data_IF_623790263307
#
_entry.id   IF_623790263307
#
_cell.length_a   1.000
_cell.length_b   1.000
_cell.length_c   1.000
_cell.angle_alpha   90.00
_cell.angle_beta   90.00
_cell.angle_gamma   90.00
#
_symmetry.space_group_name_H-M   'P 1'
#
loop_
_entity.id
_entity.type
_entity.pdbx_description
1 polymer ?
#
# COMPACT_ATOMS: atom_id res chain seq x y z
N UNK A 1 -13.62 -43.81 2.94
CA UNK A 1 -12.88 -42.90 2.38
C UNK A 1 -12.72 -41.89 2.87
N UNK A 2 -11.76 -41.45 3.38
CA UNK A 2 -11.88 -39.79 4.63
C UNK A 2 -10.79 -38.94 3.39
N UNK A 3 -11.48 -37.84 2.78
CA UNK A 3 -10.69 -36.82 2.19
C UNK A 3 -10.29 -36.17 3.02
N UNK A 4 -9.25 -36.18 3.23
CA UNK A 4 -8.54 -35.18 4.17
C UNK A 4 -7.79 -34.08 3.06
N UNK A 5 -8.63 -32.89 3.10
CA UNK A 5 -8.61 -31.69 2.30
C UNK A 5 -7.32 -31.15 2.60
N UNK A 6 -6.50 -30.94 1.68
CA UNK A 6 -5.05 -30.24 2.08
C UNK A 6 -5.41 -29.13 1.76
N UNK A 7 -5.40 -28.30 2.93
CA UNK A 7 -5.30 -26.99 3.38
C UNK A 7 -4.27 -26.16 2.87
N UNK A 8 -4.26 -25.20 1.88
CA UNK A 8 -3.12 -24.43 1.69
C UNK A 8 -3.47 -22.96 2.44
N UNK A 9 -2.24 -22.83 3.37
CA UNK A 9 -2.49 -21.56 3.97
C UNK A 9 -2.84 -19.94 3.12
N UNK A 10 -3.71 -19.61 3.38
CA UNK A 10 -3.91 -17.87 2.11
C UNK A 10 -4.96 -18.36 1.55
N UNK A 11 -6.06 -19.20 1.30
CA UNK A 11 -6.68 -19.23 0.50
C UNK A 11 -8.53 -18.86 1.26
N UNK A 12 -8.61 -19.26 2.28
CA UNK A 12 -9.71 -18.94 3.35
C UNK A 12 -9.83 -17.54 3.28
N UNK A 13 -11.22 -17.07 2.93
CA UNK A 13 -11.85 -15.30 3.17
C UNK A 13 -11.48 -15.28 4.12
N UNK A 14 -10.91 -14.07 4.58
CA UNK A 14 -11.27 -13.57 5.95
C UNK A 14 -12.29 -12.78 6.47
N UNK A 15 -12.81 -12.70 7.59
CA UNK A 15 -14.09 -12.37 7.55
C UNK A 15 -13.87 -11.06 8.66
N UNK A 16 -14.18 -9.84 8.22
CA UNK A 16 -13.97 -8.77 9.36
C UNK A 16 -15.36 -8.14 9.70
N UNK A 17 -15.27 -7.46 10.95
CA UNK A 17 -16.19 -7.10 11.60
C UNK A 17 -15.65 -5.56 12.50
N UNK A 18 -16.57 -4.76 12.70
CA UNK A 18 -17.11 -3.81 13.68
C UNK A 18 -16.10 -4.28 14.89
N UNK A 19 -15.34 -3.25 15.65
CA UNK A 19 -14.55 -3.11 16.97
C UNK A 19 -15.33 -3.66 17.78
N UNK A 20 -16.90 -3.09 17.97
CA UNK A 20 -17.84 -3.39 19.14
C UNK A 20 -18.08 -5.10 18.95
N UNK A 21 -17.88 -5.93 18.01
CA UNK A 21 -17.89 -7.01 17.85
C UNK A 21 -16.85 -8.51 17.64
N UNK A 22 -15.38 -7.46 18.32
CA UNK A 22 -14.63 -8.56 17.98
C UNK A 22 -14.01 -9.58 18.73
N UNK A 23 -15.34 -9.49 20.42
CA UNK A 23 -14.98 -11.03 20.75
C UNK A 23 -15.73 -12.14 20.07
N UNK A 24 -16.31 -12.06 18.89
CA UNK A 24 -16.69 -13.39 18.25
C UNK A 24 -15.08 -14.37 17.81
N UNK A 25 -15.45 -15.39 17.86
CA UNK A 25 -14.36 -16.31 17.05
C UNK A 25 -14.65 -16.22 15.58
N UNK A 26 -13.16 -16.20 15.31
CA UNK A 26 -13.14 -15.80 13.99
C UNK A 26 -13.23 -14.61 12.99
N UNK A 27 -13.33 -13.91 13.95
CA UNK A 27 -13.52 -12.37 12.98
C UNK A 27 -11.83 -11.49 12.87
N UNK A 28 -11.42 -11.04 12.15
CA UNK A 28 -10.88 -9.68 12.47
C UNK A 28 -11.28 -7.87 12.48
N UNK A 29 -10.92 -7.85 13.37
CA UNK A 29 -10.89 -5.76 13.22
C UNK A 29 -9.82 -5.41 12.41
N UNK A 30 -8.43 -5.58 12.77
CA UNK A 30 -7.31 -4.72 12.09
C UNK A 30 -7.41 -4.94 10.88
N UNK A 31 -7.10 -4.17 10.08
CA UNK A 31 -6.37 -4.12 8.76
C UNK A 31 -5.32 -3.92 8.63
N UNK A 32 -4.87 -4.82 8.31
CA UNK A 32 -2.96 -4.44 8.58
C UNK A 32 -2.83 -4.27 7.03
N UNK A 33 -1.55 -3.35 6.29
CA UNK A 33 -0.91 -2.75 5.16
C UNK A 33 0.53 -3.79 5.68
N UNK A 34 0.63 -4.07 4.70
CA UNK A 34 2.41 -4.81 4.27
C UNK A 34 2.73 -4.05 3.02
N UNK A 35 3.74 -3.74 3.49
CA UNK A 35 4.52 -2.87 2.09
C UNK A 35 5.66 -3.76 1.40
N UNK A 36 5.77 -4.46 0.20
CA UNK A 36 6.77 -4.73 -0.30
C UNK A 36 7.90 -4.31 -1.29
N UNK A 37 8.79 -4.90 -1.37
CA UNK A 37 9.96 -3.96 -2.13
C UNK A 37 9.89 -3.06 -3.41
N UNK A 38 10.41 -1.90 -3.69
CA UNK A 38 10.27 -0.60 -4.72
C UNK A 38 10.66 -1.45 -5.87
N UNK A 39 9.78 -1.33 -6.90
CA UNK A 39 11.10 -1.68 -8.34
C UNK A 39 10.65 -0.24 -9.17
N UNK A 40 11.39 -0.46 -10.21
CA UNK A 40 11.21 0.89 -10.99
C UNK A 40 11.15 0.18 -12.67
N UNK A 41 10.65 0.87 -13.70
CA UNK A 41 10.41 0.79 -15.27
C UNK A 41 11.49 1.23 -16.27
N UNK A 42 12.13 2.23 -14.91
CA UNK A 42 13.74 2.36 -15.79
C UNK A 42 14.85 2.25 -15.37
N UNK A 43 14.72 1.07 -14.22
CA UNK A 43 15.72 0.12 -13.89
C UNK A 43 15.70 -1.36 -13.29
N UNK A 44 16.55 -2.43 -13.39
CA UNK A 44 16.22 -3.61 -13.26
C UNK A 44 16.75 -3.83 -11.87
N UNK A 45 17.16 -3.17 -11.16
CA UNK A 45 17.45 -3.42 -9.69
C UNK A 45 16.30 -2.70 -8.39
N UNK A 46 15.56 -3.70 -7.83
CA UNK A 46 14.69 -3.28 -6.88
C UNK A 46 15.12 -2.97 -5.74
N UNK A 47 14.90 -2.07 -4.80
CA UNK A 47 14.80 -1.99 -3.71
C UNK A 47 14.32 -2.11 -2.57
N UNK A 48 14.72 -2.69 -1.18
CA UNK A 48 13.77 -2.66 -0.03
C UNK A 48 13.11 -1.39 0.47
N UNK A 49 11.83 -1.34 0.70
CA UNK A 49 10.85 -0.27 1.71
C UNK A 49 12.06 0.32 2.41
N UNK A 50 12.91 -0.10 3.24
CA UNK A 50 13.88 0.32 4.60
C UNK A 50 15.07 1.03 3.41
N UNK A 51 15.58 1.01 2.32
CA UNK A 51 16.45 1.31 1.71
C UNK A 51 16.08 3.01 1.71
N UNK A 52 14.84 3.40 1.60
CA UNK A 52 14.28 5.27 1.43
C UNK A 52 13.93 5.25 2.89
N UNK A 53 14.10 6.32 2.73
CA UNK A 53 13.69 7.00 4.39
C UNK A 53 12.28 6.99 4.72
N UNK A 54 11.68 6.26 4.58
CA UNK A 54 9.91 6.22 4.72
C UNK A 54 9.54 5.31 6.22
N UNK A 55 8.56 5.85 6.94
CA UNK A 55 8.20 5.05 7.98
C UNK A 55 8.04 4.41 8.20
N UNK A 56 8.68 3.47 9.13
CA UNK A 56 8.85 1.95 9.23
C UNK A 56 8.06 1.75 10.88
N UNK A 57 8.02 0.83 11.35
CA UNK A 57 7.37 0.08 12.43
C UNK A 57 8.57 -1.38 12.68
N UNK A 58 8.31 -1.86 14.21
CA UNK A 58 8.84 -2.77 15.25
C UNK A 58 8.73 -4.19 14.21
N UNK A 59 9.63 -4.54 13.79
CA UNK A 59 9.42 -6.31 12.93
C UNK A 59 9.01 -7.25 13.17
N UNK A 60 8.77 -7.14 14.75
CA UNK A 60 8.22 -8.49 15.42
C UNK A 60 7.22 -9.01 14.94
N UNK A 61 6.05 -8.25 13.86
CA UNK A 61 5.11 -8.54 13.29
C UNK A 61 5.08 -8.98 12.09
N UNK A 62 6.29 -9.47 11.74
CA UNK A 62 6.86 -9.68 10.41
C UNK A 62 6.14 -10.92 10.37
N UNK A 63 5.13 -11.52 8.71
CA UNK A 63 4.47 -12.56 8.57
C UNK A 63 5.86 -13.88 8.69
N UNK A 64 5.53 -14.71 9.29
CA UNK A 64 6.27 -16.30 9.15
C UNK A 64 6.55 -15.96 7.59
N UNK A 65 8.40 -15.78 7.19
CA UNK A 65 8.90 -15.98 5.76
C UNK A 65 8.41 -17.77 5.56
N UNK A 66 7.79 -17.68 4.23
CA UNK A 66 7.89 -19.22 3.70
C UNK A 66 9.29 -19.50 2.97
N UNK A 67 9.51 -20.57 2.95
CA UNK A 67 11.12 -20.99 2.51
C UNK A 67 11.11 -20.48 0.68
N UNK A 68 10.26 -20.25 0.57
CA UNK A 68 10.01 -19.95 -1.15
C UNK A 68 10.26 -18.12 -0.72
N UNK A 69 9.49 -17.58 -0.35
CA UNK A 69 10.06 -16.33 0.19
C UNK A 69 11.22 -15.52 0.33
N UNK A 70 11.91 -16.76 1.04
CA UNK A 70 13.22 -16.65 1.50
C UNK A 70 14.83 -16.41 0.65
N UNK A 71 14.13 -17.64 -0.17
CA UNK A 71 14.88 -17.82 -1.37
C UNK A 71 14.61 -16.80 -2.77
N UNK A 72 13.56 -16.15 -2.33
CA UNK A 72 13.17 -15.35 -3.76
C UNK A 72 13.51 -13.78 -3.33
N UNK A 73 14.49 -13.58 -2.12
CA UNK A 73 14.77 -12.50 -0.84
C UNK A 73 13.18 -11.39 -1.51
N UNK A 74 12.06 -12.26 -1.32
CA UNK A 74 10.63 -11.09 -1.08
C UNK A 74 10.47 -11.21 0.68
N UNK A 75 10.35 -9.68 1.02
CA UNK A 75 10.48 -9.75 2.47
C UNK A 75 9.10 -8.65 2.04
N UNK A 76 7.89 -9.15 2.64
CA UNK A 76 6.81 -8.10 3.33
C UNK A 76 7.17 -7.79 4.69
N UNK A 77 6.72 -6.14 4.79
CA UNK A 77 7.12 -5.65 6.32
C UNK A 77 5.71 -5.34 6.46
N UNK A 78 5.65 -4.79 7.70
CA UNK A 78 4.21 -4.30 8.16
C UNK A 78 4.48 -2.71 8.22
N UNK A 79 3.20 -2.22 7.34
CA UNK A 79 3.51 -0.53 7.10
C UNK A 79 2.85 -0.42 8.46
N UNK A 80 3.45 1.20 9.00
CA UNK A 80 3.24 1.72 9.77
C UNK A 80 1.51 2.17 9.68
N UNK A 81 0.59 2.32 8.87
CA UNK A 81 -0.67 2.61 8.45
C UNK A 81 -1.56 1.47 9.06
N UNK A 82 -2.18 1.93 9.60
CA UNK A 82 -3.21 1.02 10.92
C UNK A 82 -4.67 1.82 10.85
N UNK A 83 -5.35 0.69 10.16
CA UNK A 83 -6.95 0.71 9.60
C UNK A 83 -7.99 -0.23 10.87
N UNK A 84 -8.83 0.29 11.11
CA UNK A 84 -9.84 -0.66 11.25
C UNK A 84 -11.01 -0.62 10.42
N UNK A 85 -11.80 -1.88 10.56
CA UNK A 85 -13.27 -2.44 9.60
C UNK A 85 -14.14 -0.98 10.00
N UNK A 86 -14.95 -0.56 8.59
CA UNK A 86 -15.79 0.42 8.99
C UNK A 86 -15.92 1.56 9.72
N UNK A 87 -14.01 1.71 10.24
CA UNK A 87 -13.93 2.75 10.49
C UNK A 87 -13.56 4.19 9.87
N UNK A 88 -13.57 5.39 9.30
CA UNK A 88 -12.93 6.16 8.37
C UNK A 88 -12.11 6.98 9.55
N UNK A 89 -11.23 7.30 8.60
CA UNK A 89 -10.10 7.47 9.17
C UNK A 89 -9.53 8.55 8.42
N UNK A 90 -10.07 10.27 8.42
CA UNK A 90 -9.45 10.97 8.29
C UNK A 90 -7.91 12.20 8.38
N UNK A 91 -7.45 12.34 7.19
CA UNK A 91 -5.60 12.46 7.60
C UNK A 91 -5.21 12.62 8.69
N UNK A 92 -4.99 10.99 8.90
CA UNK A 92 -3.72 10.39 10.34
C UNK A 92 -2.46 10.72 9.69
N UNK A 93 -2.04 11.71 10.63
CA UNK A 93 -0.08 11.26 10.67
C UNK A 93 0.29 10.30 11.12
N UNK A 94 1.26 9.55 10.26
CA UNK A 94 1.96 8.66 10.30
C UNK A 94 3.32 8.57 11.12
N UNK A 95 4.13 9.47 10.68
CA UNK A 95 5.07 9.85 11.23
C UNK A 95 5.84 11.55 10.25
N UNK A 96 6.83 12.17 10.95
CA UNK A 96 7.44 13.20 10.30
C UNK A 96 8.84 13.01 9.98
N UNK A 97 9.01 13.56 8.99
CA UNK A 97 10.60 13.50 9.03
C UNK A 97 10.99 14.91 8.50
N UNK A 98 12.17 15.63 8.85
CA UNK A 98 12.67 16.73 8.93
C UNK A 98 14.05 16.59 8.38
N UNK A 99 14.64 17.16 7.30
CA UNK A 99 15.28 17.43 6.45
C UNK A 99 16.41 18.62 6.71
N UNK A 100 16.85 18.93 7.59
CA UNK A 100 18.12 19.81 7.94
C UNK A 100 19.09 20.14 7.26
N UNK A 101 19.24 21.29 6.86
CA UNK A 101 20.38 21.80 6.14
C UNK A 101 21.84 21.43 7.30
N UNK A 102 22.91 20.79 6.62
CA UNK A 102 24.37 20.51 7.38
C UNK A 102 24.24 19.13 8.14
N UNK A 103 23.47 18.25 7.93
CA UNK A 103 23.19 16.62 8.38
C UNK A 103 23.22 16.09 7.40
N UNK A 104 24.76 15.73 7.03
CA UNK A 104 25.21 15.40 5.61
C UNK A 104 24.42 13.87 5.19
N UNK A 105 23.90 12.75 6.45
CA UNK A 105 23.09 11.58 6.57
C UNK A 105 21.92 12.08 5.95
N UNK A 106 21.14 12.93 6.67
CA UNK A 106 19.77 13.22 6.13
C UNK A 106 19.68 13.97 4.52
N UNK A 107 20.89 14.91 4.38
CA UNK A 107 20.45 14.97 3.04
C UNK A 107 20.94 13.97 2.19
N UNK A 108 21.98 12.96 2.21
CA UNK A 108 21.98 12.08 1.48
C UNK A 108 20.49 11.21 1.17
N UNK A 109 19.94 10.99 2.32
CA UNK A 109 18.75 10.49 2.43
C UNK A 109 17.50 11.12 1.41
N UNK A 110 17.45 12.08 1.09
CA UNK A 110 17.05 13.10 0.59
C UNK A 110 16.97 13.05 -0.70
N UNK A 111 18.74 13.07 -0.85
CA UNK A 111 19.36 12.89 -2.54
C UNK A 111 18.73 11.58 -3.34
N UNK A 112 19.18 10.28 -2.12
CA UNK A 112 18.53 9.22 -2.47
C UNK A 112 16.91 8.97 -3.11
N UNK A 113 16.18 9.54 -2.20
CA UNK A 113 14.52 9.87 -2.84
C UNK A 113 14.29 10.41 -3.34
N UNK A 114 15.08 11.85 -4.04
CA UNK A 114 15.03 12.12 -4.91
C UNK A 114 15.28 11.43 -6.15
N UNK A 115 16.04 10.74 -6.29
CA UNK A 115 16.88 9.68 -7.22
C UNK A 115 15.76 8.93 -7.40
N UNK A 116 14.96 8.01 -6.60
CA UNK A 116 13.97 6.87 -6.13
C UNK A 116 12.52 7.97 -7.26
N UNK A 117 12.51 9.28 -6.76
CA UNK A 117 11.42 9.77 -7.99
C UNK A 117 11.66 10.08 -9.20
N UNK A 118 13.11 10.32 -9.60
CA UNK A 118 13.57 10.79 -10.94
C UNK A 118 13.64 9.13 -11.87
N UNK A 119 13.51 8.32 -11.07
CA UNK A 119 13.63 6.74 -11.77
C UNK A 119 11.85 5.91 -11.40
N UNK A 120 11.51 6.61 -11.29
CA UNK A 120 9.94 6.06 -11.76
C UNK A 120 9.79 5.41 -10.82
N UNK A 121 10.34 4.98 -9.43
CA UNK A 121 10.59 3.91 -8.34
C UNK A 121 8.41 3.90 -8.03
N UNK A 122 7.90 2.37 -7.65
CA UNK A 122 6.93 2.12 -7.33
C UNK A 122 6.64 1.08 -6.30
N UNK A 123 5.93 1.95 -5.11
CA UNK A 123 5.20 1.46 -3.83
C UNK A 123 4.24 -0.03 -3.76
N UNK A 124 4.48 -1.00 -3.99
CA UNK A 124 4.12 -2.23 -3.99
C UNK A 124 3.21 -2.75 -2.38
N UNK A 125 1.86 -2.44 -2.35
CA UNK A 125 1.32 -2.37 -1.03
C UNK A 125 0.25 -3.71 -0.94
N UNK A 126 0.01 -4.04 0.68
CA UNK A 126 -0.56 -5.34 -0.17
C UNK A 126 -1.80 -5.75 1.03
N UNK A 127 -2.56 -5.73 1.20
CA UNK A 127 -3.31 -5.39 2.57
C UNK A 127 -4.55 -7.43 1.95
N UNK A 128 -4.91 -7.66 3.07
CA UNK A 128 -5.75 -9.24 2.99
C UNK A 128 -5.25 -10.30 2.01
N UNK A 129 -3.84 -9.90 1.73
CA UNK A 129 -3.53 -10.81 0.72
C UNK A 129 -3.40 -10.23 -0.67
N UNK A 130 -4.03 -9.21 -0.98
CA UNK A 130 -4.29 -8.50 -2.14
C UNK A 130 -3.64 -7.04 -2.58
N UNK A 131 -3.44 -6.90 -3.55
CA UNK A 131 -2.38 -6.00 -4.14
C UNK A 131 -3.80 -4.68 -3.79
N UNK A 132 -2.61 -3.54 -3.23
CA UNK A 132 -3.67 -2.37 -3.22
C UNK A 132 -3.15 -1.74 -4.81
N UNK A 133 -4.59 -1.32 -5.13
CA UNK A 133 -4.05 -1.01 -6.89
C UNK A 133 -4.93 0.94 -6.89
N UNK A 134 -3.40 1.74 -7.38
CA UNK A 134 -3.87 2.51 -8.10
C UNK A 134 -4.00 2.97 -9.65
N UNK A 135 -5.43 3.18 -9.62
CA UNK A 135 -6.27 3.63 -11.32
C UNK A 135 -6.25 5.49 -10.94
N UNK A 136 -5.82 5.31 -12.53
CA UNK A 136 -5.90 6.69 -13.14
C UNK A 136 -6.71 6.98 -14.52
N UNK A 137 -6.89 8.17 -15.03
CA UNK A 137 -7.05 8.15 -16.08
C UNK A 137 -6.24 8.74 -17.23
N UNK A 138 -6.54 8.20 -18.06
CA UNK A 138 -5.46 8.68 -19.61
C UNK A 138 -5.98 9.22 -20.75
N UNK A 139 -5.28 10.42 -20.93
CA UNK A 139 -5.41 11.17 -21.97
C UNK A 139 -6.96 10.79 -22.95
N UNK A 140 -6.74 9.30 -23.32
CA UNK A 140 -8.05 8.46 -24.46
C UNK A 140 -8.97 8.83 -23.68
N UNK A 141 -9.56 9.16 -22.01
CA UNK A 141 -10.91 8.65 -21.44
C UNK A 141 -10.71 7.30 -20.83
N UNK A 142 -9.36 6.62 -20.80
CA UNK A 142 -9.74 5.07 -20.52
C UNK A 142 -8.75 4.73 -19.60
N UNK A 143 -9.34 4.08 -18.09
CA UNK A 143 -9.12 3.92 -16.80
C UNK A 143 -7.91 3.19 -17.17
N UNK A 144 -6.59 3.37 -16.58
CA UNK A 144 -5.27 2.19 -16.49
C UNK A 144 -5.46 1.81 -14.80
N UNK A 145 -5.39 1.23 -14.59
CA UNK A 145 -4.81 0.23 -12.94
C UNK A 145 -3.61 -0.21 -12.78
N UNK A 146 -2.52 0.22 -12.09
CA UNK A 146 -1.65 -0.62 -11.46
C UNK A 146 -1.55 -1.39 -10.15
N UNK A 147 -1.00 -2.34 -10.02
CA UNK A 147 -0.85 -3.54 -8.48
C UNK A 147 0.20 -2.10 -7.69
N UNK A 148 0.54 -1.08 -8.59
CA UNK A 148 1.77 -0.11 -7.34
C UNK A 148 1.61 1.16 -8.03
N UNK A 149 2.44 2.02 -7.10
CA UNK A 149 1.88 3.93 -7.25
C UNK A 149 3.31 4.01 -7.23
N UNK A 150 3.75 5.34 -7.76
CA UNK A 150 5.13 5.59 -7.49
C UNK A 150 5.45 6.62 -5.96
N UNK A 151 6.76 6.35 -5.72
CA UNK A 151 6.71 7.18 -4.42
C UNK A 151 6.30 9.20 -4.90
N UNK A 152 6.70 9.75 -6.43
CA UNK A 152 6.35 10.53 -6.01
C UNK A 152 6.36 10.89 -7.55
N UNK A 153 6.50 12.46 -8.22
CA UNK A 153 6.67 12.50 -9.81
C UNK A 153 7.50 13.87 -10.27
N UNK A 154 8.49 13.80 -11.23
CA UNK A 154 9.31 14.80 -11.67
C UNK A 154 8.60 16.09 -12.25
N UNK A 155 8.68 17.36 -12.49
CA UNK A 155 8.78 18.34 -13.61
C UNK A 155 9.54 18.69 -13.88
N UNK A 156 10.52 18.68 -15.21
CA UNK A 156 11.94 19.01 -14.86
C UNK A 156 11.94 20.33 -15.51
N UNK A 157 13.30 21.09 -15.76
CA UNK A 157 13.62 22.09 -15.79
C UNK A 157 12.78 23.10 -17.28
N UNK A 158 12.47 21.65 -18.25
CA UNK A 158 11.74 22.57 -19.32
C UNK A 158 10.29 22.65 -18.97
N UNK A 159 9.55 22.15 -17.91
CA UNK A 159 8.62 21.96 -17.24
C UNK A 159 8.13 21.12 -18.30
N UNK A 160 8.79 20.00 -18.81
CA UNK A 160 7.81 18.70 -18.92
C UNK A 160 7.14 17.63 -17.89
N UNK A 161 6.33 17.45 -17.84
CA UNK A 161 6.07 16.73 -16.62
C UNK A 161 6.10 15.37 -17.23
N UNK A 162 6.37 13.97 -16.36
CA UNK A 162 6.85 13.13 -16.72
C UNK A 162 5.94 11.86 -16.05
N UNK A 163 6.31 10.61 -16.15
CA UNK A 163 5.05 9.29 -15.52
C UNK A 163 3.83 10.16 -14.61
N UNK A 164 3.65 9.88 -13.39
CA UNK A 164 2.78 10.24 -12.89
C UNK A 164 2.08 11.60 -12.54
N UNK A 165 2.86 12.97 -13.10
CA UNK A 165 2.89 14.19 -12.94
C UNK A 165 1.58 14.65 -14.06
N UNK A 166 1.83 13.69 -15.23
CA UNK A 166 0.97 14.17 -16.29
C UNK A 166 -0.36 13.88 -16.18
N UNK A 167 -0.75 12.94 -14.82
CA UNK A 167 -1.93 12.72 -14.63
C UNK A 167 -2.59 14.01 -13.98
N UNK A 168 -2.55 15.03 -13.05
CA UNK A 168 -2.66 15.85 -12.66
C UNK A 168 -2.10 17.33 -12.89
N UNK A 169 -3.30 18.29 -13.52
CA UNK A 169 -2.23 19.82 -13.61
C UNK A 169 -1.98 19.92 -12.26
N UNK A 170 -2.36 19.26 -11.01
CA UNK A 170 -1.52 20.16 -9.38
C UNK A 170 -0.23 19.71 -9.77
N UNK A 171 0.72 19.10 -10.63
CA UNK A 171 2.33 18.81 -10.08
C UNK A 171 2.54 19.66 -11.40
N UNK A 172 2.70 21.09 -11.91
CA UNK A 172 3.10 21.40 -13.05
C UNK A 172 4.30 22.74 -12.74
N UNK A 173 4.51 22.93 -11.39
CA UNK A 173 5.72 23.85 -10.83
C UNK A 173 7.03 23.04 -11.50
N UNK A 174 7.99 24.06 -12.45
CA UNK A 174 8.81 23.85 -12.97
C UNK A 174 10.00 23.43 -11.74
N UNK A 175 11.22 22.05 -12.24
CA UNK A 175 11.95 21.84 -11.47
C UNK A 175 11.93 21.08 -10.18
N UNK A 176 10.54 20.39 -10.00
CA UNK A 176 10.35 20.20 -8.63
C UNK A 176 9.80 19.16 -9.00
N UNK A 177 10.32 18.30 -7.12
CA UNK A 177 9.76 17.25 -7.02
C UNK A 177 8.71 17.10 -6.26
N UNK A 178 7.84 16.15 -6.55
CA UNK A 178 6.30 16.10 -5.57
C UNK A 178 6.61 14.54 -5.03
N UNK A 179 6.45 14.89 -3.66
CA UNK A 179 6.36 13.65 -3.04
C UNK A 179 4.87 12.86 -2.72
N UNK A 180 4.35 11.86 -3.11
CA UNK A 180 3.40 11.03 -2.98
C UNK A 180 3.08 10.58 -1.25
N UNK A 181 3.13 11.29 -0.53
CA UNK A 181 2.92 11.22 1.03
C UNK A 181 1.86 11.30 1.46
N UNK A 182 0.72 11.76 1.01
CA UNK A 182 -0.52 11.68 1.01
C UNK A 182 -1.48 11.01 0.93
N UNK A 183 -2.46 10.07 1.26
CA UNK A 183 -2.72 8.88 0.07
C UNK A 183 -4.19 8.82 1.07
N UNK A 184 -5.09 8.37 0.09
CA UNK A 184 -6.69 8.04 0.21
C UNK A 184 -6.43 6.31 0.35
N UNK A 185 -6.67 5.43 1.00
CA UNK A 185 -7.32 3.94 0.37
C UNK A 185 -8.57 3.98 0.80
N UNK A 186 -9.05 3.29 -0.20
CA UNK A 186 -10.43 2.79 -0.46
C UNK A 186 -10.70 1.29 -0.15
N UNK A 187 -11.24 0.86 0.71
CA UNK A 187 -11.58 -0.71 1.32
C UNK A 187 -13.11 -0.77 0.51
N UNK A 188 -12.97 -2.08 0.02
CA UNK A 188 -14.32 -2.06 -0.95
C UNK A 188 -14.33 -3.49 -0.29
N UNK A 189 -15.70 -3.91 0.44
CA UNK A 189 -16.19 -5.26 0.74
C UNK A 189 -17.59 -5.46 0.75
N UNK A 190 -17.89 -7.18 0.28
CA UNK A 190 -18.79 -7.56 0.21
C UNK A 190 -19.67 -7.74 1.66
N UNK A 191 -20.92 -7.13 1.82
CA UNK A 191 -21.24 -7.40 3.12
C UNK A 191 -21.71 -8.92 3.34
N UNK A 192 -21.59 -9.53 4.47
CA UNK A 192 -22.30 -10.57 4.65
C UNK A 192 -23.78 -10.74 5.05
N UNK A 193 -24.49 -9.81 5.41
CA UNK A 193 -25.91 -9.15 5.57
C UNK A 193 -26.60 -10.21 4.31
N UNK A 194 -27.72 -10.94 4.69
CA UNK A 194 -28.57 -12.14 4.39
C UNK A 194 -27.78 -12.20 3.31
N UNK A 195 -26.39 -13.18 3.22
CA UNK A 195 -25.90 -14.29 2.45
C UNK A 195 -25.87 -15.44 3.41
N UNK A 196 -25.32 -16.42 2.55
CA UNK A 196 -25.38 -17.50 3.57
C UNK A 196 -24.26 -18.08 4.40
N UNK A 197 -23.47 -17.09 3.86
CA UNK A 197 -22.03 -17.41 4.87
C UNK A 197 -22.59 -16.41 5.89
N UNK A 198 -23.18 -15.17 5.40
CA UNK A 198 -23.34 -14.51 6.47
C UNK A 198 -24.66 -14.41 7.70
N UNK A 199 -25.26 -15.27 7.43
CA UNK A 199 -26.41 -15.89 8.56
C UNK A 199 -25.93 -16.98 9.57
N UNK A 200 -24.82 -17.69 9.08
CA UNK A 200 -24.16 -18.85 9.78
C UNK A 200 -23.27 -18.12 11.25
N UNK A 201 -22.95 -16.45 10.82
CA UNK A 201 -22.30 -16.17 11.63
C UNK A 201 -23.17 -15.36 12.76
N UNK A 202 -24.82 -14.88 12.07
CA UNK A 202 -25.18 -13.81 12.86
C UNK A 202 -24.98 -12.52 13.01
N UNK A 203 -24.07 -11.87 12.80
CA UNK A 203 -23.51 -10.76 12.95
C UNK A 203 -22.77 -10.14 11.62
N UNK A 204 -23.13 -8.70 11.66
CA UNK A 204 -22.79 -7.47 10.47
C UNK A 204 -21.14 -7.63 10.20
N UNK A 205 -20.97 -8.86 9.41
CA UNK A 205 -19.51 -8.78 9.03
C UNK A 205 -19.46 -8.64 7.46
N UNK A 206 -17.70 -8.48 7.04
CA UNK A 206 -17.53 -8.57 5.43
C UNK A 206 -16.21 -9.13 5.45
N UNK A 207 -16.12 -9.31 3.83
CA UNK A 207 -15.34 -9.67 2.76
C UNK A 207 -14.71 -8.81 2.06
N UNK A 208 -13.22 -8.48 2.51
CA UNK A 208 -12.04 -7.61 1.36
C UNK A 208 -12.39 -7.89 -0.14
N UNK A 209 -12.99 -7.06 -0.75
CA UNK A 209 -12.76 -7.76 -2.23
C UNK A 209 -12.16 -6.69 -3.27
N UNK A 210 -11.48 -5.78 -2.78
CA UNK A 210 -10.94 -4.53 -3.53
C UNK A 210 -10.26 -3.66 -2.76
N UNK A 211 -9.02 -3.34 -2.96
CA UNK A 211 -8.07 -1.79 -2.03
C UNK A 211 -8.04 -1.33 -2.92
N UNK A 212 -8.29 0.21 -3.35
CA UNK A 212 -7.58 1.18 -3.79
C UNK A 212 -7.07 2.19 -3.34
N UNK A 213 -5.67 2.93 -3.64
CA UNK A 213 -5.24 3.91 -3.49
C UNK A 213 -5.13 5.18 -4.09
N UNK A 214 -5.55 6.69 -3.89
CA UNK A 214 -5.28 7.73 -4.66
C UNK A 214 -4.59 8.83 -4.20
N UNK A 215 -3.13 8.91 -4.34
CA UNK A 215 -2.56 10.31 -4.26
C UNK A 215 -3.01 11.40 -4.14
N UNK A 216 -2.78 12.00 -2.68
CA UNK A 216 -3.26 13.64 -2.82
C UNK A 216 -2.23 14.30 -2.75
N UNK A 217 -2.32 15.61 -2.72
CA UNK A 217 -1.97 16.95 -2.40
C UNK A 217 -2.00 16.95 -1.14
#
# INVERSE_FOLDING_TARGET
MICEGFYLPGLAPVVYCDKSLNDHKNCKTDLKIFVNRLNSVETVVPYEYHKFDFCVVDEDNSPTENLGQVVFGERIRPSPYKMTFKQQITCQSVCKKEYAHGDKEKVSKLKFLKNGIALNYNHHWIIDNMPITWCYDVENGQKYCSTGFPIGCLVDKDGKQKDACVISNKYSEKNTYYVFNHIDVTITYHSGTNTDWGQEFGWDGGRIVAAKLEPRR
#
